data_IF_091654176558
#
_entry.id   IF_091654176558
#
_cell.length_a   1.000
_cell.length_b   1.000
_cell.length_c   1.000
_cell.angle_alpha   90.00
_cell.angle_beta   90.00
_cell.angle_gamma   90.00
#
_symmetry.space_group_name_H-M   'P 1'
#
loop_
_entity.id
_entity.type
_entity.pdbx_description
1 polymer ?
#
# COMPACT_ATOMS: atom_id res chain seq x y z
N UNK A 1 4.90 9.10 5.08
CA UNK A 1 4.10 8.18 5.86
C UNK A 1 3.87 8.78 7.46
N UNK A 2 5.02 9.51 7.95
CA UNK A 2 4.49 10.51 8.83
C UNK A 2 4.26 11.63 8.28
N UNK A 3 3.06 11.93 8.30
CA UNK A 3 2.28 13.81 8.13
C UNK A 3 3.03 14.64 9.07
N UNK A 4 3.84 14.24 10.03
CA UNK A 4 4.00 15.73 10.66
C UNK A 4 5.62 15.77 10.91
N UNK A 5 6.18 14.25 9.60
CA UNK A 5 7.99 14.75 9.49
C UNK A 5 7.85 15.60 8.27
N UNK A 6 8.57 16.63 7.96
CA UNK A 6 8.63 17.00 7.01
C UNK A 6 9.88 16.12 5.92
N UNK A 7 8.95 15.88 4.41
CA UNK A 7 9.51 15.19 3.35
C UNK A 7 8.78 13.86 3.43
N UNK A 8 9.42 13.01 2.60
CA UNK A 8 8.98 11.51 2.72
C UNK A 8 9.73 10.35 3.33
N UNK A 9 9.39 9.66 3.58
CA UNK A 9 9.95 8.51 4.88
C UNK A 9 9.70 7.01 3.73
N UNK A 10 10.91 6.30 4.16
CA UNK A 10 10.99 4.99 3.37
C UNK A 10 11.09 4.01 4.62
N UNK A 11 10.34 2.96 4.06
CA UNK A 11 10.37 1.38 5.13
C UNK A 11 10.48 0.19 4.31
N UNK A 12 11.50 -0.51 4.28
CA UNK A 12 12.60 -1.39 3.50
C UNK A 12 12.85 -2.40 4.27
N UNK A 13 12.33 -3.94 3.68
CA UNK A 13 12.82 -5.57 4.54
C UNK A 13 14.12 -5.79 4.22
N UNK A 14 14.92 -6.37 4.78
CA UNK A 14 16.01 -7.25 4.74
C UNK A 14 16.04 -8.86 4.46
N UNK A 15 16.79 -9.42 3.48
CA UNK A 15 16.49 -10.51 3.44
C UNK A 15 18.37 -11.09 3.65
N UNK A 16 18.64 -12.05 4.46
CA UNK A 16 20.03 -12.58 4.93
C UNK A 16 21.05 -11.51 5.18
N UNK A 17 20.66 -10.81 5.90
CA UNK A 17 21.42 -9.93 6.74
C UNK A 17 22.03 -9.85 7.52
N UNK A 18 23.36 -10.16 7.93
CA UNK A 18 24.49 -10.84 8.27
C UNK A 18 24.17 -9.82 9.91
N UNK A 19 24.28 -9.08 9.71
CA UNK A 19 23.73 -7.94 11.11
C UNK A 19 22.35 -8.21 11.60
N UNK A 20 21.60 -9.18 11.15
CA UNK A 20 20.52 -9.81 11.63
C UNK A 20 19.31 -8.28 11.52
N UNK A 21 19.81 -7.33 10.56
CA UNK A 21 18.86 -6.48 10.29
C UNK A 21 17.34 -7.23 9.51
N UNK A 22 16.44 -7.19 9.86
CA UNK A 22 15.11 -7.39 9.42
C UNK A 22 14.25 -6.68 8.53
N UNK A 23 14.14 -5.02 8.70
CA UNK A 23 13.64 -4.22 8.70
C UNK A 23 14.54 -2.60 9.16
N UNK A 24 13.84 -1.77 8.66
CA UNK A 24 14.13 -0.23 8.55
C UNK A 24 13.09 0.56 8.05
N UNK A 25 12.86 2.07 9.32
CA UNK A 25 12.19 2.87 8.89
C UNK A 25 12.90 4.30 8.57
N UNK A 26 13.26 4.99 7.32
CA UNK A 26 14.24 5.76 7.06
C UNK A 26 13.94 7.05 6.49
N UNK A 27 14.57 8.43 6.98
CA UNK A 27 14.13 9.56 6.20
C UNK A 27 14.30 9.49 4.72
N UNK A 28 13.74 9.85 3.55
CA UNK A 28 14.20 9.70 2.40
C UNK A 28 14.88 10.21 1.46
N UNK A 29 14.46 11.71 2.32
CA UNK A 29 16.38 12.92 1.97
C UNK A 29 17.41 12.06 2.17
N UNK A 30 17.56 12.20 3.20
CA UNK A 30 18.49 12.48 4.21
C UNK A 30 19.27 11.25 4.10
N UNK A 31 18.50 10.20 3.95
CA UNK A 31 18.80 8.32 4.18
C UNK A 31 19.30 7.90 5.57
N UNK A 32 18.62 8.95 6.34
CA UNK A 32 18.86 8.91 8.02
C UNK A 32 17.83 7.61 8.73
N UNK A 33 18.83 6.24 9.21
CA UNK A 33 17.85 5.78 9.58
C UNK A 33 17.15 6.28 10.76
N UNK A 34 16.00 6.13 11.15
CA UNK A 34 15.18 6.43 12.06
C UNK A 34 14.54 5.70 13.14
N UNK A 35 14.60 4.08 12.72
CA UNK A 35 14.81 3.15 13.35
C UNK A 35 14.93 1.60 12.65
N UNK A 36 15.17 0.85 13.35
CA UNK A 36 15.54 -0.65 12.59
C UNK A 36 15.16 -1.55 13.77
N UNK A 37 14.61 -2.64 13.26
CA UNK A 37 14.61 -4.28 14.18
C UNK A 37 15.22 -5.48 13.63
N UNK A 38 15.55 -5.90 14.69
CA UNK A 38 16.45 -7.11 14.39
C UNK A 38 15.24 -8.42 14.78
N UNK A 39 16.27 -9.35 13.66
CA UNK A 39 15.53 -10.81 14.08
C UNK A 39 16.66 -11.78 15.11
N UNK A 40 16.52 -12.56 15.09
CA UNK A 40 16.88 -14.15 15.53
C UNK A 40 18.15 -14.50 15.49
N UNK A 41 17.89 -14.55 13.90
CA UNK A 41 18.72 -15.28 13.23
C UNK A 41 19.01 -14.78 12.19
N UNK A 42 20.18 -14.84 11.01
CA UNK A 42 19.95 -14.47 9.43
C UNK A 42 18.97 -15.47 9.02
N UNK A 43 18.29 -14.79 8.27
CA UNK A 43 16.59 -15.35 7.31
C UNK A 43 16.17 -14.08 6.48
N UNK A 44 15.44 -14.76 5.85
CA UNK A 44 14.74 -13.73 5.17
C UNK A 44 13.20 -12.75 5.40
N UNK A 45 13.60 -11.86 5.95
CA UNK A 45 11.85 -10.83 5.57
C UNK A 45 11.70 -10.40 4.51
N UNK A 46 11.12 -11.51 4.01
CA UNK A 46 10.84 -11.49 2.41
C UNK A 46 10.13 -10.33 1.78
N UNK A 47 9.21 -9.52 3.16
CA UNK A 47 7.72 -9.00 2.61
C UNK A 47 7.55 -7.80 3.39
N UNK A 48 7.07 -6.76 3.40
CA UNK A 48 7.15 -5.56 3.85
C UNK A 48 6.05 -4.55 3.31
N UNK A 49 4.99 -4.18 3.89
CA UNK A 49 4.11 -3.13 3.47
C UNK A 49 4.07 -1.92 4.03
N UNK A 50 3.21 -1.01 3.82
CA UNK A 50 3.22 0.33 4.27
C UNK A 50 1.99 0.97 3.30
N UNK A 51 1.11 1.48 4.92
CA UNK A 51 0.16 2.26 4.46
C UNK A 51 -0.73 2.69 5.72
N UNK A 52 -1.73 3.43 6.06
CA UNK A 52 -2.56 3.79 6.71
C UNK A 52 -3.69 2.64 7.34
N UNK A 53 -3.71 1.89 8.16
CA UNK A 53 -4.73 0.93 7.91
C UNK A 53 -5.64 0.69 9.59
N UNK A 54 -4.39 1.84 10.70
CA UNK A 54 -5.69 1.87 12.03
C UNK A 54 -5.30 3.06 11.73
N UNK A 55 -7.11 4.08 12.08
CA UNK A 55 -7.01 4.91 12.26
C UNK A 55 -7.26 5.66 14.12
N UNK A 56 -6.68 4.98 14.76
CA UNK A 56 -6.61 5.31 16.29
C UNK A 56 -4.71 5.46 16.03
N UNK A 57 -4.19 5.82 15.34
CA UNK A 57 -2.54 5.78 15.51
C UNK A 57 -2.45 7.19 14.13
N UNK A 58 -1.56 8.13 14.36
CA UNK A 58 -1.50 8.94 13.29
C UNK A 58 -0.02 8.81 12.13
N UNK A 59 -0.57 8.73 11.40
CA UNK A 59 0.44 8.69 10.14
C UNK A 59 0.18 6.87 9.81
N UNK A 60 1.13 6.34 8.67
CA UNK A 60 0.94 4.80 8.29
C UNK A 60 1.16 3.95 9.05
N UNK A 61 0.81 2.94 9.03
CA UNK A 61 1.42 1.28 10.02
C UNK A 61 2.73 1.06 8.80
N UNK A 62 3.19 0.30 8.81
CA UNK A 62 4.25 -0.94 8.68
C UNK A 62 4.11 -1.84 8.85
N UNK A 63 4.29 -3.30 8.27
CA UNK A 63 4.19 -4.18 8.52
C UNK A 63 5.33 -5.57 8.07
N UNK A 64 5.75 -6.62 8.51
CA UNK A 64 6.18 -7.29 7.73
C UNK A 64 5.85 -8.98 8.47
N UNK A 65 6.64 -9.90 8.71
CA UNK A 65 6.75 -11.03 9.36
C UNK A 65 6.97 -10.77 10.90
N UNK A 66 7.47 -9.54 11.09
CA UNK A 66 7.73 -8.87 12.19
C UNK A 66 6.32 -8.22 13.15
N UNK A 67 5.03 -8.06 13.02
CA UNK A 67 3.90 -7.47 13.24
C UNK A 67 3.85 -6.59 12.45
N UNK A 68 2.33 -6.07 12.76
CA UNK A 68 2.25 -4.67 12.52
C UNK A 68 2.37 -3.43 13.47
N UNK A 69 3.41 -2.07 13.02
CA UNK A 69 3.60 -1.23 13.67
C UNK A 69 3.07 -0.03 13.38
N UNK A 70 2.61 0.82 13.77
CA UNK A 70 2.57 2.10 13.52
C UNK A 70 3.95 2.61 13.65
N UNK A 71 4.56 3.52 12.35
CA UNK A 71 5.96 3.51 11.41
C UNK A 71 6.44 5.16 12.30
N UNK A 72 5.41 6.15 12.76
CA UNK A 72 6.22 7.11 13.02
C UNK A 72 6.67 7.43 14.37
N UNK A 73 5.86 5.95 15.00
CA UNK A 73 5.82 6.03 16.98
C UNK A 73 6.99 4.68 17.36
N UNK A 74 6.78 3.96 15.69
CA UNK A 74 7.47 2.78 16.14
C UNK A 74 6.86 1.51 16.87
N UNK A 75 5.56 1.83 17.17
CA UNK A 75 4.38 0.92 18.40
C UNK A 75 4.35 -0.22 17.98
N UNK A 76 4.04 -1.25 18.43
CA UNK A 76 3.88 -2.37 17.89
C UNK A 76 2.28 -2.35 18.01
N UNK A 77 1.53 -2.21 17.23
CA UNK A 77 0.24 -2.55 17.10
C UNK A 77 -0.81 -3.70 16.97
N UNK A 78 -0.39 -4.42 16.33
CA UNK A 78 -0.32 -6.10 16.35
C UNK A 78 0.90 -6.93 16.39
N UNK A 79 0.53 -7.82 17.13
CA UNK A 79 2.33 -8.61 17.41
C UNK A 79 1.69 -9.88 16.68
N UNK A 80 0.77 -10.50 16.57
CA UNK A 80 0.26 -11.92 16.09
C UNK A 80 0.48 -11.74 14.60
N UNK A 81 1.33 -12.28 13.97
CA UNK A 81 1.50 -11.52 13.01
C UNK A 81 0.42 -12.86 12.14
N UNK A 82 -0.32 -13.83 12.38
CA UNK A 82 -1.14 -14.28 12.02
C UNK A 82 -2.69 -13.75 11.52
N UNK A 83 -2.75 -12.42 12.27
CA UNK A 83 -4.18 -11.89 12.60
C UNK A 83 -3.54 -10.59 11.34
N UNK A 84 -2.52 -10.36 11.34
CA UNK A 84 -1.64 -9.09 10.63
C UNK A 84 -2.36 -9.74 9.08
N UNK A 85 -2.57 -8.50 8.21
CA UNK A 85 -2.77 -8.16 6.86
C UNK A 85 -1.50 -8.95 6.02
N UNK A 86 -1.99 -9.35 5.64
CA UNK A 86 -0.46 -10.23 4.31
C UNK A 86 0.07 -9.26 3.43
N UNK A 87 1.52 -8.84 3.85
CA UNK A 87 2.29 -7.91 3.44
C UNK A 87 2.48 -8.09 1.31
N UNK A 88 1.43 -7.73 0.89
CA UNK A 88 1.89 -8.46 -0.78
C UNK A 88 1.61 -6.56 -1.03
N UNK A 89 0.43 -6.25 -1.42
CA UNK A 89 0.27 -5.00 -2.35
C UNK A 89 -0.96 -4.59 -1.93
N UNK A 90 -1.07 -3.13 -1.44
CA UNK A 90 -2.30 -2.43 -0.92
C UNK A 90 -2.79 -1.45 -1.96
N UNK A 91 -4.34 -1.12 -1.86
CA UNK A 91 -5.22 0.13 -2.85
C UNK A 91 -5.88 0.82 -1.95
N UNK A 92 -6.30 1.92 -2.61
CA UNK A 92 -7.52 2.71 -2.02
C UNK A 92 -8.92 2.26 -2.89
N UNK A 93 -9.51 1.89 -2.12
CA UNK A 93 -10.78 1.00 -2.84
C UNK A 93 -12.29 1.29 -2.74
N UNK A 94 -12.03 1.72 -1.22
CA UNK A 94 -13.67 1.93 -0.53
C UNK A 94 -13.43 3.96 -0.65
N UNK A 95 -15.11 4.00 0.43
CA UNK A 95 -14.78 5.46 0.52
C UNK A 95 -14.12 6.03 1.30
N UNK A 96 -13.05 5.69 2.59
CA UNK A 96 -12.43 6.16 3.20
C UNK A 96 -11.13 6.83 3.06
N UNK A 97 -10.22 7.11 3.42
CA UNK A 97 -8.85 7.65 2.85
C UNK A 97 -8.02 6.28 3.45
N UNK A 98 -8.61 5.19 4.36
CA UNK A 98 -7.42 4.13 4.52
C UNK A 98 -7.10 3.61 3.61
N UNK A 99 -5.66 2.93 3.56
CA UNK A 99 -5.50 1.31 2.75
C UNK A 99 -6.45 0.33 2.76
N UNK A 100 -6.84 -0.25 1.71
CA UNK A 100 -7.19 -1.43 1.52
C UNK A 100 -6.35 -2.43 0.87
N UNK A 101 -5.85 -3.68 1.10
CA UNK A 101 -5.76 -4.85 0.51
C UNK A 101 -5.73 -5.18 -0.63
N UNK A 102 -4.60 -5.76 -1.44
CA UNK A 102 -4.87 -6.73 -2.73
C UNK A 102 -4.11 -8.17 -2.31
N UNK A 103 -4.94 -9.25 -2.67
CA UNK A 103 -3.78 -10.30 -2.21
C UNK A 103 -4.43 -11.60 -2.38
N UNK A 104 -3.72 -12.60 -3.56
CA UNK A 104 -4.34 -13.74 -3.68
C UNK A 104 -5.76 -13.49 -4.31
N UNK A 105 -5.91 -12.31 -5.84
CA UNK A 105 -7.08 -12.40 -6.11
C UNK A 105 -8.29 -11.47 -5.42
N UNK A 106 -8.00 -11.40 -4.06
CA UNK A 106 -9.01 -10.91 -2.55
C UNK A 106 -8.84 -9.29 -2.65
N UNK A 107 -9.62 -8.57 -2.55
CA UNK A 107 -9.76 -7.16 -1.82
C UNK A 107 -10.35 -7.66 -0.45
N UNK A 108 -9.22 -7.09 0.67
CA UNK A 108 -9.20 -7.46 1.94
C UNK A 108 -9.14 -5.79 2.69
N UNK A 109 -9.99 -5.48 4.06
CA UNK A 109 -9.49 -4.34 4.36
C UNK A 109 -9.39 -4.93 6.11
N UNK A 110 -8.35 -4.34 6.44
CA UNK A 110 -7.81 -4.21 7.93
C UNK A 110 -9.05 -4.18 9.11
N UNK A 111 -9.52 -4.62 9.61
CA UNK A 111 -10.43 -4.11 11.34
C UNK A 111 -9.60 -3.96 12.17
N UNK A 112 -9.36 -3.03 12.22
CA UNK A 112 -8.48 -2.61 13.63
C UNK A 112 -9.27 -3.10 15.07
N UNK A 113 -10.69 -2.71 14.70
CA UNK A 113 -11.27 -2.98 15.93
C UNK A 113 -11.41 -4.34 16.97
N UNK A 114 -10.92 -5.57 15.69
CA UNK A 114 -10.72 -6.81 15.76
C UNK A 114 -9.49 -7.54 15.41
N UNK A 115 -8.66 -6.79 15.43
CA UNK A 115 -7.56 -7.58 14.68
C UNK A 115 -7.78 -8.62 13.57
N UNK A 116 -8.24 -8.18 12.59
CA UNK A 116 -8.86 -9.02 11.74
C UNK A 116 -8.81 -8.66 10.36
N UNK A 117 -8.95 -9.50 9.33
CA UNK A 117 -8.55 -8.94 7.69
C UNK A 117 -9.97 -9.65 6.95
N UNK A 118 -10.85 -8.54 6.85
CA UNK A 118 -12.03 -8.59 6.15
C UNK A 118 -12.17 -8.44 4.85
N UNK A 119 -12.71 -9.55 4.15
CA UNK A 119 -12.65 -9.62 2.21
C UNK A 119 -14.09 -8.81 2.19
N UNK A 120 -13.69 -8.30 1.09
CA UNK A 120 -14.45 -7.18 0.50
C UNK A 120 -14.89 -8.15 -1.02
N UNK A 121 -14.00 -8.31 -1.74
CA UNK A 121 -14.45 -9.66 -2.62
C UNK A 121 -13.27 -10.26 -3.46
N UNK A 122 -13.79 -11.19 -4.21
CA UNK A 122 -12.49 -12.07 -4.87
C UNK A 122 -12.54 -11.82 -6.70
N UNK A 123 -11.56 -11.79 -7.02
CA UNK A 123 -11.56 -11.51 -8.78
C UNK A 123 -12.60 -12.80 -9.32
N UNK A 124 -12.52 -13.83 -8.71
CA UNK A 124 -12.59 -15.33 -9.29
C UNK A 124 -14.31 -15.38 -8.95
N UNK A 125 -14.50 -14.90 -8.39
CA UNK A 125 -16.40 -14.43 -8.25
C UNK A 125 -16.54 -13.74 -9.73
N UNK A 126 -15.76 -12.91 -10.42
CA UNK A 126 -16.41 -12.45 -11.73
C UNK A 126 -15.35 -13.48 -12.31
N UNK A 127 -14.74 -14.39 -12.40
CA UNK A 127 -14.06 -15.10 -13.89
C UNK A 127 -12.56 -14.70 -13.94
N UNK A 128 -12.52 -13.37 -12.76
CA UNK A 128 -10.91 -13.08 -12.86
C UNK A 128 -10.20 -14.13 -12.44
N UNK A 129 -8.99 -14.38 -12.62
CA UNK A 129 -7.48 -14.76 -12.48
C UNK A 129 -6.54 -14.41 -12.18
N UNK A 130 -5.54 -14.43 -11.86
CA UNK A 130 -4.30 -13.81 -11.35
C UNK A 130 -3.05 -14.59 -12.79
N UNK A 131 -2.61 -14.22 -13.00
CA UNK A 131 -1.10 -14.79 -13.49
C UNK A 131 0.53 -14.50 -12.62
N UNK A 132 0.17 -15.85 -11.87
CA UNK A 132 1.20 -15.90 -10.97
C UNK A 132 0.89 -15.22 -9.55
N UNK A 133 1.32 -14.17 -8.77
CA UNK A 133 1.01 -13.71 -7.65
C UNK A 133 0.33 -11.98 -7.58
N UNK A 134 0.31 -11.52 -8.61
CA UNK A 134 0.11 -9.87 -9.05
C UNK A 134 -1.00 -10.56 -10.21
N UNK A 135 -1.89 -9.14 -9.79
CA UNK A 135 -2.70 -8.66 -10.85
C UNK A 135 -1.41 -7.84 -11.44
N UNK A 136 -2.80 -7.68 -12.96
CA UNK A 136 -1.88 -7.54 -14.06
C UNK A 136 -1.39 -5.56 -14.25
N UNK A 137 -2.47 -4.86 -13.51
CA UNK A 137 -2.10 -3.82 -12.81
C UNK A 137 -3.03 -3.56 -11.35
N UNK A 138 -2.58 -2.66 -11.13
CA UNK A 138 -3.12 -1.71 -9.87
C UNK A 138 -2.70 -0.18 -10.02
N UNK A 139 -3.72 0.31 -10.20
CA UNK A 139 -3.80 1.95 -9.88
C UNK A 139 -5.21 2.47 -10.60
N UNK A 140 -4.99 3.94 -10.09
CA UNK A 140 -5.91 4.71 -10.98
C UNK A 140 -5.98 5.26 -12.02
N UNK A 141 -6.65 5.01 -13.21
CA UNK A 141 -6.70 5.23 -14.33
C UNK A 141 -7.76 5.32 -14.98
N UNK A 142 -8.92 5.13 -14.25
CA UNK A 142 -10.53 5.66 -14.92
C UNK A 142 -11.27 6.23 -13.32
N UNK A 143 -12.67 7.01 -13.89
CA UNK A 143 -13.00 7.69 -12.87
C UNK A 143 -12.42 8.60 -11.80
N UNK A 144 -12.46 8.54 -10.11
CA UNK A 144 -11.69 9.35 -9.69
C UNK A 144 -10.63 8.94 -8.87
N UNK A 145 -10.32 8.97 -7.75
CA UNK A 145 -9.32 8.95 -7.19
C UNK A 145 -8.63 7.58 -6.85
N UNK A 146 -9.80 6.49 -6.56
CA UNK A 146 -9.52 5.29 -6.39
C UNK A 146 -9.26 4.68 -7.05
N UNK A 147 -8.26 3.25 -7.19
CA UNK A 147 -7.42 2.83 -7.78
C UNK A 147 -8.07 1.35 -8.63
N UNK A 148 -8.58 1.20 -9.66
CA UNK A 148 -8.59 -0.15 -10.67
C UNK A 148 -7.91 -1.51 -9.98
N UNK A 149 -7.90 -2.92 -10.52
CA UNK A 149 -7.34 -3.60 -10.14
C UNK A 149 -7.82 -4.12 -11.72
N UNK A 150 -6.57 -4.30 -12.47
CA UNK A 150 -6.53 -5.06 -14.10
C UNK A 150 -5.77 -6.24 -13.60
N UNK A 151 -6.82 -7.72 -14.06
CA UNK A 151 -6.90 -8.96 -14.18
C UNK A 151 -6.86 -9.75 -15.28
N UNK A 152 -6.79 -11.24 -16.22
CA UNK A 152 -7.03 -11.73 -17.11
C UNK A 152 -7.81 -12.57 -16.41
N UNK A 153 -9.01 -13.23 -17.89
CA UNK A 153 -9.73 -13.99 -17.34
C UNK A 153 -8.70 -15.60 -17.15
N UNK A 154 -9.61 -16.86 -16.56
CA UNK A 154 -8.32 -18.29 -17.02
C UNK A 154 -7.51 -18.28 -18.56
N UNK A 155 -8.36 -18.29 -20.00
CA UNK A 155 -7.77 -18.18 -20.77
C UNK A 155 -6.96 -17.17 -21.14
N UNK A 156 -6.76 -16.18 -20.79
CA UNK A 156 -6.46 -14.66 -21.04
C UNK A 156 -6.54 -14.09 -22.43
N UNK A 157 -7.71 -14.64 -22.95
CA UNK A 157 -7.78 -13.57 -23.74
C UNK A 157 -9.07 -12.12 -23.92
N UNK A 158 -9.34 -12.05 -22.23
CA UNK A 158 -10.17 -10.88 -22.02
C UNK A 158 -8.95 -10.33 -20.88
N UNK A 159 -9.38 -8.56 -20.88
CA UNK A 159 -8.68 -8.30 -19.28
C UNK A 159 -10.25 -7.94 -18.88
N UNK A 160 -10.08 -8.32 -17.25
CA UNK A 160 -11.24 -7.74 -16.47
C UNK A 160 -10.24 -6.46 -15.54
N UNK A 161 -10.89 -5.36 -15.51
CA UNK A 161 -10.84 -4.04 -15.06
C UNK A 161 -11.96 -4.02 -13.95
N UNK A 162 -11.76 -4.31 -12.43
CA UNK A 162 -12.38 -3.32 -11.24
C UNK A 162 -12.47 -2.34 -10.91
N UNK A 163 -13.63 -1.45 -11.09
CA UNK A 163 -13.72 -0.33 -10.29
C UNK A 163 -14.25 -0.20 -9.30
N UNK A 164 -14.21 0.48 -8.74
CA UNK A 164 -14.85 0.45 -6.83
C UNK A 164 -16.24 1.19 -7.50
N UNK A 165 -17.80 0.84 -7.34
CA UNK A 165 -19.04 1.21 -7.01
C UNK A 165 -19.30 1.98 -5.05
N UNK A 166 -18.32 1.69 -4.42
CA UNK A 166 -18.65 2.40 -3.23
C UNK A 166 -18.74 3.63 -3.21
N UNK A 167 -19.56 5.13 -2.40
CA UNK A 167 -19.13 6.63 -2.48
C UNK A 167 -18.18 6.74 -1.97
N UNK A 168 -17.69 7.99 -2.11
CA UNK A 168 -16.59 8.63 -1.28
C UNK A 168 -16.95 9.93 -1.11
N UNK A 169 -16.72 10.86 -0.16
CA UNK A 169 -16.97 12.55 0.15
C UNK A 169 -15.53 12.62 -0.06
N UNK A 170 -14.53 11.76 -0.27
CA UNK A 170 -13.06 12.94 -0.57
C UNK A 170 -13.38 12.98 -2.24
N UNK A 171 -12.67 14.08 -2.44
CA UNK A 171 -12.41 14.51 -3.94
C UNK A 171 -11.08 14.82 -3.97
N UNK A 172 -10.13 13.77 -4.60
CA UNK A 172 -8.59 14.29 -5.07
C UNK A 172 -8.40 14.31 -6.52
N UNK A 173 -7.61 15.26 -7.02
CA UNK A 173 -6.95 14.68 -8.51
C UNK A 173 -7.15 13.32 -8.44
N UNK A 174 -7.14 13.14 -9.84
CA UNK A 174 -6.37 11.16 -10.11
C UNK A 174 -4.60 11.35 -9.73
N UNK A 175 -4.96 10.49 -8.95
CA UNK A 175 -3.71 9.95 -8.47
C UNK A 175 -2.42 9.57 -9.63
N UNK A 176 -2.50 9.27 -10.59
CA UNK A 176 -1.78 9.36 -12.07
C UNK A 176 -1.46 10.78 -12.99
N UNK A 177 -2.10 12.19 -12.05
CA UNK A 177 -1.27 13.35 -11.74
C UNK A 177 -0.43 13.60 -10.98
N UNK A 178 -0.32 12.87 -10.00
CA UNK A 178 1.04 12.72 -8.67
C UNK A 178 1.94 12.38 -9.38
N UNK A 179 3.44 13.22 -9.32
CA UNK A 179 4.68 12.61 -9.96
C UNK A 179 4.69 11.39 -9.23
N UNK A 180 4.74 10.94 -8.44
CA UNK A 180 5.83 9.64 -7.65
C UNK A 180 4.85 8.56 -7.96
N UNK A 181 3.34 8.66 -7.69
CA UNK A 181 1.99 8.10 -8.16
C UNK A 181 2.51 7.33 -9.41
N UNK A 182 2.49 8.34 -10.44
CA UNK A 182 2.73 8.04 -11.67
C UNK A 182 3.97 7.35 -11.98
N UNK A 183 4.97 7.42 -11.48
CA UNK A 183 6.22 6.80 -11.41
C UNK A 183 5.95 5.56 -11.15
N UNK A 184 5.22 5.58 -9.87
CA UNK A 184 5.46 3.87 -9.55
C UNK A 184 4.27 3.32 -9.76
N UNK A 185 3.77 3.62 -10.90
CA UNK A 185 2.63 3.06 -11.77
C UNK A 185 3.36 2.21 -13.24
N UNK A 186 4.77 2.86 -13.47
CA UNK A 186 5.43 1.96 -14.54
C UNK A 186 6.32 1.01 -13.82
N UNK A 187 6.58 0.98 -12.67
CA UNK A 187 7.49 -0.39 -12.17
C UNK A 187 7.35 -1.33 -12.20
N UNK A 188 8.58 -2.28 -12.81
CA UNK A 188 8.81 -3.25 -13.26
C UNK A 188 9.48 -4.89 -11.85
N UNK A 189 8.73 -5.76 -12.01
CA UNK A 189 10.01 -7.11 -11.13
C UNK A 189 9.08 -7.08 -10.23
N UNK A 190 9.05 -6.92 -9.07
CA UNK A 190 8.76 -7.32 -7.87
C UNK A 190 7.69 -6.12 -7.50
N UNK A 191 6.18 -6.78 -8.17
CA UNK A 191 5.48 -5.71 -8.14
C UNK A 191 5.25 -4.47 -6.45
N UNK A 192 5.00 -3.33 -6.45
CA UNK A 192 5.16 -2.63 -5.04
C UNK A 192 3.98 -1.74 -5.39
N UNK A 193 3.30 -1.48 -4.24
CA UNK A 193 1.75 -0.71 -4.05
C UNK A 193 2.38 0.70 -4.55
N UNK A 194 1.61 1.39 -5.61
CA UNK A 194 2.00 2.82 -5.95
C UNK A 194 1.68 3.62 -5.03
N UNK A 195 2.34 4.26 -4.57
CA UNK A 195 1.90 5.49 -3.21
C UNK A 195 2.37 7.32 -3.74
N UNK A 196 1.37 7.90 -3.44
CA UNK A 196 1.89 9.45 -3.31
C UNK A 196 3.05 9.74 -2.67
N UNK A 197 3.29 11.03 -3.30
CA UNK A 197 4.10 11.99 -2.80
C UNK A 197 3.39 13.18 -1.62
N UNK A 198 2.39 12.84 -1.44
CA UNK A 198 1.31 13.42 0.04
C UNK A 198 0.88 11.89 0.97
N UNK A 199 0.68 12.35 2.18
CA UNK A 199 -0.02 11.62 2.94
C UNK A 199 -1.78 11.52 2.19
N UNK A 200 -1.74 10.46 2.07
CA UNK A 200 -3.49 9.48 2.42
C UNK A 200 -3.57 9.15 3.30
N UNK A 201 -4.60 9.62 4.26
CA UNK A 201 -4.72 8.45 5.16
C UNK A 201 -5.56 9.51 6.51
N UNK A 202 -5.83 8.84 7.78
CA UNK A 202 -6.82 9.54 8.74
C UNK A 202 -6.34 10.99 9.03
N UNK A 203 -6.86 12.03 8.79
CA UNK A 203 -7.16 13.31 9.15
C UNK A 203 -6.00 14.30 8.24
N UNK A 204 -6.04 13.22 6.74
CA UNK A 204 -4.98 14.07 5.71
C UNK A 204 -5.58 15.33 5.80
N UNK A 205 -4.65 16.20 5.34
CA UNK A 205 -5.12 17.62 4.68
C UNK A 205 -5.49 17.60 2.89
N UNK A 206 -6.10 18.54 2.40
CA UNK A 206 -6.13 18.29 1.21
C UNK A 206 -5.02 18.95 0.32
N UNK A 207 -4.71 17.82 -0.47
CA UNK A 207 -3.00 18.04 -0.99
C UNK A 207 -3.97 19.16 -2.07
N UNK A 208 -2.13 19.84 -2.55
CA UNK A 208 -2.38 20.75 -3.39
C UNK A 208 -2.62 20.42 -4.51
N UNK A 209 -3.27 21.13 -5.38
CA UNK A 209 -2.94 21.32 -7.21
C UNK A 209 -1.95 20.75 -7.50
N UNK A 210 -1.41 19.67 -8.04
CA UNK A 210 -0.42 19.18 -9.24
C UNK A 210 -0.05 19.89 -9.83
N UNK A 211 1.33 20.07 -9.89
CA UNK A 211 2.43 21.57 -10.60
C UNK A 211 2.65 20.53 -11.81
N UNK A 212 1.89 20.56 -12.51
CA UNK A 212 2.25 19.54 -13.76
C UNK A 212 1.65 20.58 -14.78
N UNK A 213 2.33 20.60 -16.37
CA UNK A 213 1.68 20.77 -17.54
C UNK A 213 1.33 19.37 -18.25
N UNK A 214 0.63 19.54 -19.36
CA UNK A 214 0.36 18.34 -20.59
C UNK A 214 1.55 18.95 -21.52
N UNK A 215 1.97 17.66 -21.60
CA UNK A 215 2.86 17.60 -23.05
C UNK A 215 2.16 17.91 -24.13
N UNK A 216 2.91 19.18 -24.95
CA UNK A 216 2.46 19.44 -25.96
C UNK A 216 1.16 19.99 -26.40
N UNK A 217 1.11 20.99 -24.99
CA UNK A 217 0.55 22.35 -24.86
C UNK A 217 0.81 23.29 -24.82
#
# INVERSE_FOLDING_TARGET
MDPDREGLQGYGVQQDNPSLLYEYYYDADSGEILWKHYGDEVGDNARGMAGDIDPNHKGMEVWSFMGVYNAKENELTESDTSLAPWPHTGLWWDGDEMMELFNDGKFEKWNWNTSAVDRILKVSTYGGTLSGRYAQFIGDILGDWREEVVVTNADADELLIFTTDKPSDIRLYTLAHNPAYRNAMTLKGYMQSSHVDYFIGKDMKTPPTPNIRYAGA
#
